data_IF_110468732759
#
_entry.id   IF_110468732759
#
_cell.length_a   1.000
_cell.length_b   1.000
_cell.length_c   1.000
_cell.angle_alpha   90.00
_cell.angle_beta   90.00
_cell.angle_gamma   90.00
#
_symmetry.space_group_name_H-M   'P 1'
#
loop_
_entity.id
_entity.type
_entity.pdbx_description
1 polymer ?
#
# COMPACT_ATOMS: atom_id res chain seq x y z
N UNK A 1 8.38 26.32 -3.77
CA UNK A 1 7.72 25.17 -3.93
C UNK A 1 7.40 24.61 -4.95
N UNK A 2 7.23 22.76 -4.18
CA UNK A 2 7.51 21.56 -4.61
C UNK A 2 6.66 20.66 -5.61
N UNK A 3 7.07 20.45 -6.73
CA UNK A 3 6.43 19.99 -7.82
C UNK A 3 6.08 18.08 -7.62
N UNK A 4 6.58 18.00 -6.32
CA UNK A 4 6.55 16.42 -5.70
C UNK A 4 5.39 15.89 -6.27
N UNK A 5 5.03 14.54 -6.60
CA UNK A 5 4.13 13.64 -7.01
C UNK A 5 3.35 13.45 -5.92
N UNK A 6 2.07 13.55 -5.55
CA UNK A 6 1.34 13.34 -4.51
C UNK A 6 1.07 11.76 -5.45
N UNK A 7 0.57 10.97 -3.76
CA UNK A 7 0.00 9.74 -4.02
C UNK A 7 -0.86 9.52 -3.42
N UNK A 8 -1.98 9.30 -4.15
CA UNK A 8 -3.24 8.43 -2.99
C UNK A 8 -3.47 7.32 -3.08
N UNK A 9 -4.04 6.80 -1.81
CA UNK A 9 -4.47 5.55 -1.92
C UNK A 9 -6.19 5.35 -1.71
N UNK A 10 -6.59 4.97 -2.49
CA UNK A 10 -7.93 4.58 -3.09
C UNK A 10 -8.05 3.16 -2.91
N UNK A 11 -9.86 2.87 -1.68
CA UNK A 11 -10.00 1.67 -1.29
C UNK A 11 -11.54 1.77 -1.84
N UNK A 12 -11.96 0.88 -2.63
CA UNK A 12 -13.20 0.63 -3.02
C UNK A 12 -14.30 0.39 -1.99
N UNK A 13 -13.97 -0.83 -0.83
CA UNK A 13 -14.49 -1.27 -0.23
C UNK A 13 -14.28 -0.93 1.12
N UNK A 14 -14.20 -0.21 2.40
CA UNK A 14 -15.59 0.72 2.14
C UNK A 14 -14.56 1.70 0.84
N UNK A 15 -15.37 2.61 0.66
CA UNK A 15 -15.16 3.79 -0.55
C UNK A 15 -13.57 4.21 0.79
N UNK A 16 -12.82 5.30 0.28
CA UNK A 16 -11.90 5.54 0.64
C UNK A 16 -11.15 6.16 0.05
N UNK A 17 -10.40 7.32 -0.01
CA UNK A 17 -9.43 8.02 -0.78
C UNK A 17 -8.25 8.84 0.23
N UNK A 18 -7.17 8.51 0.36
CA UNK A 18 -6.52 8.93 1.55
C UNK A 18 -5.16 9.69 0.51
N UNK A 19 -4.81 10.81 0.93
CA UNK A 19 -3.22 10.84 0.61
C UNK A 19 -2.29 10.05 1.47
N UNK A 20 -1.22 9.67 0.63
CA UNK A 20 -0.34 8.96 1.57
C UNK A 20 0.82 10.37 1.92
N UNK A 21 0.60 11.10 2.67
CA UNK A 21 2.06 12.68 2.88
C UNK A 21 2.95 12.38 3.54
N UNK A 22 3.29 11.44 4.11
CA UNK A 22 4.18 10.00 4.73
C UNK A 22 5.12 9.71 4.27
N UNK A 23 4.48 9.16 2.87
CA UNK A 23 5.73 8.70 2.37
C UNK A 23 6.38 9.53 1.50
N UNK A 24 7.67 8.82 1.08
CA UNK A 24 9.03 9.41 0.61
C UNK A 24 9.39 9.05 -0.30
N UNK A 25 9.00 9.55 -1.40
CA UNK A 25 9.32 9.00 -2.74
C UNK A 25 11.13 8.86 -3.05
N UNK A 26 11.42 8.06 -3.05
CA UNK A 26 13.11 7.25 -3.15
C UNK A 26 13.37 7.45 -4.54
N UNK A 27 12.59 6.82 -5.30
CA UNK A 27 12.98 7.21 -6.64
C UNK A 27 11.94 6.76 -7.50
N UNK A 28 11.69 7.22 -8.54
CA UNK A 28 10.94 7.64 -9.52
C UNK A 28 11.40 7.68 -11.25
N UNK A 29 10.76 6.81 -11.99
CA UNK A 29 10.33 6.92 -13.52
C UNK A 29 9.25 6.79 -14.01
N UNK A 30 9.32 6.33 -15.27
CA UNK A 30 8.25 5.65 -16.17
C UNK A 30 7.52 4.58 -15.98
N UNK A 31 8.93 3.51 -15.50
CA UNK A 31 8.00 2.33 -14.95
C UNK A 31 7.98 2.35 -13.75
N UNK A 32 8.25 2.39 -12.51
CA UNK A 32 8.01 2.31 -11.39
C UNK A 32 8.18 4.13 -10.39
N UNK A 33 7.90 3.71 -9.03
CA UNK A 33 8.06 4.48 -8.36
C UNK A 33 8.00 3.66 -6.58
N UNK A 34 9.50 4.00 -6.32
CA UNK A 34 9.50 3.53 -5.05
C UNK A 34 10.02 4.58 -3.72
N UNK A 35 9.00 4.11 -3.23
CA UNK A 35 8.53 4.99 -1.21
C UNK A 35 8.97 4.18 -0.37
N UNK A 36 9.37 4.55 0.73
CA UNK A 36 9.59 4.44 2.09
C UNK A 36 8.47 5.29 2.98
N UNK A 37 8.14 4.46 4.23
CA UNK A 37 7.13 4.84 5.35
C UNK A 37 7.41 4.39 6.25
N UNK A 38 6.57 4.82 7.09
CA UNK A 38 6.69 4.77 8.56
C UNK A 38 5.26 5.27 9.31
N UNK A 39 4.83 4.07 10.12
CA UNK A 39 3.46 4.44 10.36
C UNK A 39 3.75 5.41 11.77
N UNK A 40 2.55 5.78 11.60
CA UNK A 40 2.52 7.06 12.77
C UNK A 40 2.52 6.44 14.49
N UNK A 41 1.49 5.61 14.02
CA UNK A 41 1.43 4.47 15.38
C UNK A 41 1.94 2.93 14.85
N UNK A 42 3.22 3.16 15.45
CA UNK A 42 3.55 1.82 15.03
C UNK A 42 2.77 0.17 15.90
N UNK A 43 2.81 -0.25 14.58
CA UNK A 43 1.53 -1.84 15.08
C UNK A 43 2.21 -2.85 15.96
N UNK A 44 1.78 -3.66 16.67
CA UNK A 44 2.94 -4.32 17.46
C UNK A 44 3.33 -5.31 16.77
N UNK A 45 3.46 -5.41 15.11
CA UNK A 45 4.02 -6.13 14.09
C UNK A 45 4.90 -5.34 13.56
N UNK A 46 4.55 -4.61 12.77
CA UNK A 46 5.53 -3.57 11.64
C UNK A 46 5.32 -2.24 12.65
N UNK A 47 6.54 -1.47 12.08
CA UNK A 47 6.80 -0.05 12.20
C UNK A 47 6.98 0.70 11.12
N UNK A 48 7.46 0.01 9.47
CA UNK A 48 8.26 0.44 8.93
C UNK A 48 8.28 -0.23 7.45
N UNK A 49 8.16 0.63 6.24
CA UNK A 49 8.41 -0.25 4.89
C UNK A 49 8.88 0.56 3.78
N UNK A 50 9.03 -0.21 2.84
CA UNK A 50 8.75 0.56 1.25
C UNK A 50 8.33 -0.06 0.66
N UNK A 51 7.61 0.76 -0.83
CA UNK A 51 6.76 0.22 -1.89
C UNK A 51 7.41 0.14 -2.97
N UNK A 52 7.03 -0.76 -3.82
CA UNK A 52 7.21 -0.52 -5.49
C UNK A 52 5.85 -0.34 -6.10
N UNK A 53 5.74 0.79 -7.01
CA UNK A 53 4.57 0.81 -7.72
C UNK A 53 4.83 0.58 -9.06
N UNK A 54 4.72 -0.57 -9.67
CA UNK A 54 5.07 -1.31 -10.66
C UNK A 54 3.97 -0.53 -11.82
N UNK A 55 4.23 0.83 -12.33
CA UNK A 55 3.02 1.75 -13.23
C UNK A 55 2.81 1.00 -14.30
N UNK A 56 3.53 0.04 -14.88
CA UNK A 56 2.81 -0.65 -16.01
C UNK A 56 2.41 -1.94 -16.12
N UNK A 57 2.70 -2.85 -14.85
CA UNK A 57 2.37 -4.19 -14.81
C UNK A 57 0.56 -4.19 -13.69
N UNK A 58 0.93 -2.99 -13.03
CA UNK A 58 -0.88 -2.60 -12.54
C UNK A 58 -0.69 -3.80 -10.85
N UNK A 59 0.88 -3.52 -10.25
CA UNK A 59 0.52 -3.96 -8.87
C UNK A 59 1.48 -3.81 -8.24
N UNK A 60 1.35 -3.39 -6.86
CA UNK A 60 2.24 -2.51 -5.74
C UNK A 60 3.10 -3.99 -4.77
N UNK A 61 3.86 -3.97 -4.97
CA UNK A 61 4.63 -4.96 -3.50
C UNK A 61 5.22 -3.88 -2.79
N UNK A 62 5.23 -4.01 -1.61
CA UNK A 62 5.58 -3.61 -0.29
C UNK A 62 6.25 -4.28 0.32
N UNK A 63 7.44 -3.97 1.17
CA UNK A 63 8.23 -4.96 2.34
C UNK A 63 7.78 -4.27 3.79
N UNK A 64 6.92 -4.88 4.23
CA UNK A 64 7.26 -4.56 5.99
C UNK A 64 8.22 -5.17 7.03
N UNK A 65 8.79 -4.58 7.99
CA UNK A 65 9.70 -4.76 8.20
C UNK A 65 9.18 -4.38 10.25
N UNK A 66 9.70 -5.30 10.95
CA UNK A 66 9.50 -5.11 12.32
C UNK A 66 10.31 -4.13 12.69
N UNK A 67 9.76 -3.72 14.46
CA UNK A 67 10.49 -2.75 14.76
C UNK A 67 11.89 -3.11 14.88
N UNK A 68 12.29 -4.19 14.53
CA UNK A 68 14.15 -4.37 15.02
C UNK A 68 14.79 -4.57 13.34
N UNK A 69 13.92 -3.97 12.58
CA UNK A 69 14.47 -4.37 11.04
C UNK A 69 14.38 -5.51 10.27
N UNK A 70 14.05 -6.60 10.92
CA UNK A 70 13.59 -8.11 10.46
C UNK A 70 12.35 -7.55 9.26
N UNK A 71 12.47 -8.39 8.17
CA UNK A 71 11.11 -8.36 7.31
C UNK A 71 10.26 -9.09 7.83
N UNK A 72 9.14 -8.74 7.84
CA UNK A 72 7.84 -9.55 8.20
C UNK A 72 7.20 -10.26 6.87
N UNK A 73 7.33 -9.73 6.13
CA UNK A 73 6.82 -10.18 5.17
C UNK A 73 6.33 -9.08 3.67
N UNK A 74 6.26 -9.87 2.36
CA UNK A 74 6.13 -9.02 1.21
C UNK A 74 4.51 -9.08 1.08
N UNK A 75 4.04 -8.08 0.42
CA UNK A 75 2.73 -7.73 0.55
C UNK A 75 2.05 -6.97 -0.85
N UNK A 76 1.81 -8.07 -1.68
CA UNK A 76 1.83 -7.66 -3.11
C UNK A 76 0.09 -6.94 -3.62
N UNK A 77 -0.12 -6.33 -4.08
CA UNK A 77 -1.47 -5.55 -3.93
C UNK A 77 -1.77 -5.07 -5.74
N UNK A 78 -3.00 -6.38 -6.18
CA UNK A 78 -3.21 -5.91 -7.31
C UNK A 78 -4.31 -3.94 -7.27
N UNK A 79 -3.59 -3.21 -8.23
CA UNK A 79 -4.26 -1.88 -8.30
C UNK A 79 -3.83 -1.62 -9.67
N UNK A 80 -5.28 -0.14 -9.70
CA UNK A 80 -5.29 0.23 -11.16
C UNK A 80 -4.50 1.92 -10.37
N UNK A 81 -4.30 2.35 -11.27
CA UNK A 81 -3.46 3.86 -11.54
C UNK A 81 -3.94 4.59 -12.63
N UNK A 82 -4.10 5.43 -11.63
CA UNK A 82 -5.29 7.09 -12.33
C UNK A 82 -4.04 8.55 -11.82
N UNK A 83 -3.70 8.63 -12.93
CA UNK A 83 -2.64 9.68 -13.12
C UNK A 83 -3.28 11.06 -13.42
N UNK A 84 -3.59 11.99 -12.60
CA UNK A 84 -3.84 13.67 -12.64
C UNK A 84 -2.75 14.85 -12.73
N UNK A 85 -2.35 14.72 -14.21
CA UNK A 85 -1.16 15.92 -14.47
C UNK A 85 -1.50 16.77 -13.88
N UNK A 86 -3.43 17.27 -13.69
CA UNK A 86 -3.11 18.94 -13.48
C UNK A 86 -2.80 19.33 -12.03
N UNK A 87 -2.60 18.45 -11.06
CA UNK A 87 -2.31 18.58 -9.86
C UNK A 87 -1.28 17.84 -9.36
N UNK A 88 -0.20 17.03 -10.25
CA UNK A 88 0.72 16.23 -10.26
C UNK A 88 0.27 15.09 -9.20
N UNK A 89 -0.82 14.62 -9.20
CA UNK A 89 -1.21 13.23 -8.30
C UNK A 89 -1.48 11.91 -8.95
N UNK A 90 -0.91 10.74 -8.29
CA UNK A 90 -1.33 9.71 -8.95
C UNK A 90 -2.28 8.59 -7.83
N UNK A 91 -3.65 8.73 -8.44
CA UNK A 91 -4.49 8.17 -7.44
C UNK A 91 -4.19 6.14 -7.67
N UNK A 92 -3.50 5.61 -6.56
CA UNK A 92 -3.49 4.26 -6.73
C UNK A 92 -4.81 3.38 -5.62
N UNK A 93 -5.50 2.85 -7.03
CA UNK A 93 -7.16 2.08 -6.41
C UNK A 93 -6.50 0.56 -6.06
N UNK A 94 -6.86 0.27 -4.98
CA UNK A 94 -6.95 -1.29 -3.97
C UNK A 94 -7.74 -2.19 -5.27
N UNK A 95 -7.42 -2.61 -6.06
CA UNK A 95 -8.69 -4.00 -6.85
C UNK A 95 -8.78 -4.99 -5.79
N UNK A 96 -8.53 -5.15 -4.29
CA UNK A 96 -9.40 -5.83 -3.91
C UNK A 96 -8.48 -7.51 -3.60
N UNK A 97 -7.41 -7.85 -3.93
CA UNK A 97 -7.01 -8.85 -4.40
C UNK A 97 -5.48 -8.71 -4.10
N UNK A 98 -4.93 -9.58 -2.84
CA UNK A 98 -4.05 -9.21 -2.42
C UNK A 98 -3.13 -10.52 -1.65
N UNK A 99 -1.53 -10.92 -1.97
CA UNK A 99 -0.74 -12.10 -1.80
C UNK A 99 -0.09 -11.37 -0.64
N UNK A 100 0.20 -12.15 0.42
CA UNK A 100 0.97 -12.13 1.37
C UNK A 100 1.96 -13.12 0.94
N UNK A 101 3.80 -12.67 0.90
CA UNK A 101 4.32 -13.57 0.90
C UNK A 101 5.13 -13.76 2.43
N UNK A 102 5.64 -14.66 2.97
CA UNK A 102 6.60 -14.92 4.67
C UNK A 102 7.71 -14.99 4.28
N UNK A 103 8.84 -14.83 4.79
CA UNK A 103 9.93 -15.09 4.60
C UNK A 103 10.33 -16.69 4.40
N UNK A 104 9.50 -17.35 4.92
CA UNK A 104 9.99 -18.69 5.39
C UNK A 104 9.32 -19.28 4.03
N UNK A 105 8.95 -18.53 3.24
CA UNK A 105 7.94 -19.29 2.15
C UNK A 105 6.71 -19.63 1.76
N UNK A 106 6.38 -19.68 3.13
CA UNK A 106 4.73 -19.56 2.99
C UNK A 106 4.13 -18.25 2.23
N UNK A 107 2.35 -18.70 1.53
CA UNK A 107 2.41 -17.58 0.79
C UNK A 107 0.73 -17.53 1.30
N UNK A 108 0.04 -16.25 1.62
CA UNK A 108 -1.26 -16.38 1.81
C UNK A 108 -1.97 -15.53 0.48
N UNK A 109 -3.07 -15.70 -0.53
CA UNK A 109 -3.95 -15.16 -1.04
C UNK A 109 -4.98 -14.82 -0.20
N UNK A 110 -5.03 -13.56 -0.21
CA UNK A 110 -6.80 -12.53 0.35
C UNK A 110 -7.42 -12.60 -0.94
N UNK A 111 -8.92 -12.99 -0.61
CA UNK A 111 -9.25 -13.12 -2.00
C UNK A 111 -10.90 -11.96 -1.44
N UNK A 112 -11.40 -12.05 -2.19
CA UNK A 112 -12.71 -10.84 -2.42
C UNK A 112 -13.13 -11.41 -1.31
N UNK A 113 -13.98 -12.62 -1.02
CA UNK A 113 -14.68 -12.34 0.45
C UNK A 113 -13.90 -12.11 1.57
N UNK A 114 -12.65 -12.55 1.11
CA UNK A 114 -11.61 -12.11 2.60
C UNK A 114 -11.89 -10.80 2.93
N UNK A 115 -10.97 -10.47 1.60
CA UNK A 115 -10.65 -8.93 2.27
C UNK A 115 -12.59 -8.27 2.53
N UNK A 116 -13.95 -8.21 1.92
CA UNK A 116 -14.68 -7.99 2.35
C UNK A 116 -15.41 -8.03 3.79
N UNK A 117 -14.86 -9.13 4.24
CA UNK A 117 -15.14 -9.31 5.50
C UNK A 117 -14.20 -8.41 6.89
N UNK A 118 -13.01 -8.88 5.98
CA UNK A 118 -11.68 -8.21 6.72
C UNK A 118 -12.15 -6.30 7.01
N UNK A 119 -12.58 -5.85 5.46
CA UNK A 119 -13.03 -4.47 5.70
C UNK A 119 -14.56 -4.14 6.66
N UNK A 120 -14.93 -5.43 6.47
CA UNK A 120 -16.26 -5.03 7.50
C UNK A 120 -16.07 -5.55 8.83
N UNK A 121 -15.21 -5.81 9.00
CA UNK A 121 -14.64 -6.29 10.33
C UNK A 121 -13.97 -4.94 10.79
N UNK A 122 -13.38 -4.52 10.19
CA UNK A 122 -12.42 -3.37 10.82
C UNK A 122 -13.10 -1.89 10.90
N UNK A 123 -14.50 -1.94 10.23
CA UNK A 123 -14.95 -0.99 10.19
C UNK A 123 -16.02 -1.10 11.64
N UNK A 124 -16.04 -2.46 12.02
CA UNK A 124 -16.71 -2.75 13.09
C UNK A 124 -15.51 -2.29 14.65
N UNK A 125 -14.35 -3.05 14.37
CA UNK A 125 -13.50 -2.89 15.25
C UNK A 125 -12.51 -1.97 15.11
N UNK A 126 -12.39 -1.20 14.04
CA UNK A 126 -11.68 0.19 14.09
C UNK A 126 -12.20 1.15 15.19
N UNK A 127 -13.37 1.11 15.70
CA UNK A 127 -14.14 1.80 16.95
C UNK A 127 -13.95 1.61 18.02
N UNK A 128 -13.01 0.10 18.10
CA UNK A 128 -12.07 -0.50 19.53
C UNK A 128 -11.03 0.41 19.84
#
# INVERSE_FOLDING_TARGET
MSNELQIYRKRLIPEECILLKDDIIVEQNEDYILTKWKTLNPKTTFSHGCSCYYLKEGFKISKFYRHDGSLLYWYCDIVEYTSRPEDNSLIVTDLLADIILYPDGRMHVVDLDELCLLYTSDAADDKA
#
